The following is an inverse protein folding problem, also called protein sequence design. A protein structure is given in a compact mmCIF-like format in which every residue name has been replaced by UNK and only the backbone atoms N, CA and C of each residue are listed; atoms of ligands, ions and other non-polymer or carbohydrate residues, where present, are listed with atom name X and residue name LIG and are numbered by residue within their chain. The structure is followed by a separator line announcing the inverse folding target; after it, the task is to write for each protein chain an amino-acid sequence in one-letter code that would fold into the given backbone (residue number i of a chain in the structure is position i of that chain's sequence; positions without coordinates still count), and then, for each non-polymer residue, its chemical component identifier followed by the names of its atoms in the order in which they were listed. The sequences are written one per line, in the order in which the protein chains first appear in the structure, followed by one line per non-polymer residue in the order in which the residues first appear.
data_IF_933817912877
#
_entry.id   IF_933817912877
#
_cell.length_a   1.000
_cell.length_b   1.000
_cell.length_c   1.000
_cell.angle_alpha   90.00
_cell.angle_beta   90.00
_cell.angle_gamma   90.00
#
_symmetry.space_group_name_H-M   'P 1'
#
loop_
_entity.id
_entity.type
_entity.pdbx_description
1 polymer ?
#
# COMPACT_ATOMS: atom_id res chain seq x y z
N UNK A 1 5.23 -25.91 -14.03
CA UNK A 1 5.22 -25.64 -12.49
C UNK A 1 4.22 -24.73 -12.20
N UNK A 2 3.76 -24.64 -11.13
CA UNK A 2 2.80 -23.51 -10.45
C UNK A 2 2.73 -23.26 -9.22
N UNK A 3 2.72 -21.32 -9.11
CA UNK A 3 3.24 -21.16 -7.56
C UNK A 3 2.26 -19.98 -7.36
N UNK A 4 1.40 -19.88 -6.10
CA UNK A 4 1.63 -18.54 -5.43
C UNK A 4 2.77 -17.77 -4.91
N UNK A 5 2.98 -16.40 -5.05
CA UNK A 5 3.96 -15.41 -4.77
C UNK A 5 3.18 -14.44 -3.81
N UNK A 6 3.26 -14.03 -2.65
CA UNK A 6 3.10 -13.14 -1.83
C UNK A 6 4.13 -12.31 -0.79
N UNK A 7 3.73 -11.08 -0.64
CA UNK A 7 4.17 -10.60 0.33
C UNK A 7 3.96 -8.97 0.82
N UNK A 8 4.73 -8.88 2.08
CA UNK A 8 4.20 -7.32 2.14
C UNK A 8 2.79 -7.71 3.22
N UNK A 9 2.35 -8.75 3.88
CA UNK A 9 0.79 -8.94 4.39
C UNK A 9 0.46 -8.04 6.12
N UNK A 10 2.15 -7.98 6.64
CA UNK A 10 1.83 -7.25 7.88
C UNK A 10 1.18 -7.43 8.92
N UNK A 11 1.67 -9.06 9.38
CA UNK A 11 -0.09 -9.47 10.28
C UNK A 11 0.27 -8.87 11.25
N UNK A 12 -0.95 -8.40 12.52
CA UNK A 12 -0.78 -7.86 13.39
C UNK A 12 -0.27 -6.29 13.54
N UNK A 13 0.12 -5.77 12.32
CA UNK A 13 0.51 -4.65 12.70
C UNK A 13 -0.99 -3.66 13.04
N UNK A 14 -0.28 -2.48 13.81
CA UNK A 14 -1.27 -1.59 14.23
C UNK A 14 -1.95 -0.79 12.68
N UNK A 15 -3.33 -0.92 13.51
CA UNK A 15 -3.89 -0.02 11.81
C UNK A 15 -3.98 1.10 12.05
N UNK A 16 -2.84 1.85 11.94
CA UNK A 16 -2.69 3.42 12.37
C UNK A 16 -3.58 4.17 11.71
N UNK A 17 -3.89 3.90 10.54
CA UNK A 17 -4.95 4.97 9.70
C UNK A 17 -6.31 4.86 9.71
N UNK A 18 -6.99 3.86 10.80
CA UNK A 18 -8.06 3.20 11.29
C UNK A 18 -7.92 3.48 12.53
N UNK A 19 -7.32 4.24 13.42
CA UNK A 19 -7.14 4.82 15.02
C UNK A 19 -8.13 4.78 15.82
N UNK A 20 -8.56 5.88 15.00
CA UNK A 20 -10.12 6.52 15.43
C UNK A 20 -11.17 6.06 15.33
N UNK A 21 -11.28 4.99 14.41
CA UNK A 21 -12.54 3.99 14.39
C UNK A 21 -12.31 2.89 15.03
N UNK A 22 -13.91 2.95 16.37
CA UNK A 22 -13.98 1.91 17.17
C UNK A 22 -14.43 0.48 16.55
N UNK A 23 -13.13 -0.42 17.22
CA UNK A 23 -13.38 -1.73 17.30
C UNK A 23 -12.19 -1.48 15.78
N UNK A 24 -12.07 -1.35 15.20
CA UNK A 24 -11.20 -0.91 13.24
C UNK A 24 -9.97 -1.97 13.27
N UNK A 25 -8.94 -1.69 14.14
CA UNK A 25 -8.04 -2.21 14.62
C UNK A 25 -8.07 -3.80 14.74
N UNK A 26 -9.15 -4.50 15.26
CA UNK A 26 -9.52 -5.92 15.54
C UNK A 26 -10.17 -6.38 14.73
N UNK A 27 -10.89 -5.82 13.29
CA UNK A 27 -11.78 -5.59 12.21
C UNK A 27 -10.74 -6.20 11.42
N UNK A 28 -9.53 -5.13 11.30
CA UNK A 28 -8.87 -5.00 10.11
C UNK A 28 -7.58 -6.70 10.37
N UNK A 29 -7.23 -6.97 11.73
CA UNK A 29 -6.24 -7.90 11.99
C UNK A 29 -7.12 -9.43 11.76
N UNK A 30 -8.48 -9.21 11.87
CA UNK A 30 -9.48 -10.14 11.53
C UNK A 30 -9.21 -10.71 9.83
N UNK A 31 -9.74 -9.28 8.79
CA UNK A 31 -9.51 -9.09 7.60
C UNK A 31 -7.85 -9.16 6.86
N UNK A 32 -6.55 -9.24 7.87
CA UNK A 32 -5.76 -9.53 7.50
C UNK A 32 -5.41 -11.60 7.53
N UNK A 33 -6.06 -12.10 8.83
CA UNK A 33 -6.04 -13.29 9.01
C UNK A 33 -7.25 -14.06 7.54
N UNK A 34 -8.13 -13.73 7.02
CA UNK A 34 -9.19 -13.86 6.10
C UNK A 34 -8.08 -13.94 4.54
N UNK A 35 -7.09 -13.25 4.38
CA UNK A 35 -6.49 -12.69 2.90
C UNK A 35 -5.46 -13.84 3.02
N UNK A 36 -5.03 -14.44 4.26
CA UNK A 36 -4.52 -15.40 4.70
C UNK A 36 -5.20 -16.78 4.47
N UNK A 37 -6.49 -16.70 4.64
CA UNK A 37 -7.08 -18.10 4.38
C UNK A 37 -7.63 -18.26 2.68
N UNK A 38 -7.54 -17.02 2.20
CA UNK A 38 -7.88 -17.14 0.58
C UNK A 38 -7.19 -17.83 -0.20
N UNK A 39 -5.82 -16.97 0.63
CA UNK A 39 -4.47 -17.62 -0.43
C UNK A 39 -4.39 -19.32 -0.24
N UNK A 40 -4.93 -20.16 1.04
CA UNK A 40 -4.81 -21.47 1.18
C UNK A 40 -5.87 -22.11 0.46
N UNK A 41 -6.77 -21.43 0.77
CA UNK A 41 -8.27 -22.26 0.09
C UNK A 41 -8.02 -22.17 -1.99
N UNK A 42 -7.31 -20.72 -1.89
CA UNK A 42 -7.26 -20.80 -3.84
C UNK A 42 -5.65 -21.70 -4.20
N UNK A 43 -4.98 -22.54 -3.70
CA UNK A 43 -4.22 -23.35 -3.31
C UNK A 43 -4.90 -24.70 -3.37
N UNK A 44 -5.55 -24.90 -2.29
CA UNK A 44 -6.45 -26.46 -2.05
C UNK A 44 -7.12 -26.40 -3.14
N UNK A 45 -8.10 -25.77 -3.70
CA UNK A 45 -8.69 -25.65 -4.85
C UNK A 45 -8.51 -25.49 -6.37
N UNK A 46 -6.78 -24.72 -6.66
CA UNK A 46 -6.52 -25.38 -8.01
C UNK A 46 -5.34 -26.01 -7.50
N UNK A 47 -4.91 -27.19 -6.68
CA UNK A 47 -3.58 -28.06 -6.46
C UNK A 47 -2.35 -27.46 -6.59
N UNK A 48 -2.06 -26.20 -5.78
CA UNK A 48 -1.09 -25.32 -6.16
C UNK A 48 0.37 -26.22 -5.44
N UNK A 49 1.15 -26.37 -6.25
CA UNK A 49 2.40 -26.99 -5.57
C UNK A 49 3.26 -26.29 -4.47
N UNK A 50 3.78 -24.92 -5.26
CA UNK A 50 4.41 -23.77 -4.40
C UNK A 50 3.63 -22.79 -3.91
N UNK A 51 4.01 -22.51 -2.56
CA UNK A 51 3.91 -21.17 -2.26
C UNK A 51 5.04 -20.22 -1.68
N UNK A 52 5.04 -18.95 -2.32
CA UNK A 52 6.12 -18.14 -1.65
C UNK A 52 5.67 -17.12 -0.86
N UNK A 53 6.05 -16.25 -0.06
CA UNK A 53 6.26 -15.90 0.80
C UNK A 53 7.60 -14.64 0.97
N UNK A 54 7.46 -13.69 0.32
CA UNK A 54 8.68 -12.78 0.25
C UNK A 54 8.83 -12.00 1.21
N UNK A 55 9.29 -12.22 2.38
CA UNK A 55 9.29 -11.36 3.31
C UNK A 55 7.97 -10.59 4.19
N UNK A 56 7.96 -9.92 5.08
CA UNK A 56 7.22 -8.82 6.27
C UNK A 56 5.84 -9.43 5.92
N UNK A 57 5.76 -11.20 6.49
CA UNK A 57 4.46 -11.72 6.93
C UNK A 57 3.93 -11.39 7.82
N UNK A 58 4.63 -10.74 9.12
CA UNK A 58 3.99 -10.09 9.98
C UNK A 58 4.74 -9.33 10.95
N UNK A 59 4.32 -7.81 11.64
CA UNK A 59 5.43 -7.51 12.59
C UNK A 59 5.97 -7.85 13.36
N UNK A 60 6.87 -8.04 13.85
CA UNK A 60 8.07 -8.54 15.08
C UNK A 60 7.35 -7.58 16.41
N UNK A 61 7.34 -6.67 16.08
CA UNK A 61 6.92 -6.26 17.01
C UNK A 61 5.69 -6.11 17.86
N UNK A 62 4.55 -6.70 17.54
CA UNK A 62 3.37 -6.56 17.38
C UNK A 62 2.88 -8.11 17.41
N UNK A 63 3.71 -9.05 16.54
CA UNK A 63 2.86 -10.41 16.59
C UNK A 63 2.96 -11.32 17.74
N UNK A 64 1.52 -11.84 17.48
CA UNK A 64 1.07 -12.86 18.65
C UNK A 64 1.27 -14.28 18.38
N UNK A 65 1.54 -14.98 19.35
CA UNK A 65 1.54 -16.30 19.02
C UNK A 65 0.58 -16.76 18.80
N UNK A 66 -0.77 -16.29 19.03
CA UNK A 66 -1.99 -16.99 18.33
C UNK A 66 -2.12 -16.67 16.98
N UNK A 67 -1.63 -15.86 16.20
CA UNK A 67 -1.50 -15.53 14.95
C UNK A 67 -1.02 -16.39 14.45
N UNK A 68 0.42 -16.96 14.67
CA UNK A 68 1.22 -17.56 13.96
C UNK A 68 0.43 -19.34 14.28
N UNK A 69 0.62 -19.47 15.54
CA UNK A 69 -0.79 -20.29 15.74
C UNK A 69 -1.54 -20.55 14.42
N UNK A 70 -1.85 -19.79 14.14
CA UNK A 70 -3.34 -19.64 12.89
C UNK A 70 -2.79 -20.24 12.22
N UNK A 71 -1.28 -18.94 11.56
CA UNK A 71 -0.70 -19.08 9.94
C UNK A 71 -0.51 -20.77 9.84
N UNK A 72 0.02 -21.61 10.60
CA UNK A 72 0.63 -22.89 10.70
C UNK A 72 -0.18 -23.77 10.49
N UNK A 73 -1.54 -23.72 11.60
CA UNK A 73 -2.69 -23.99 11.06
C UNK A 73 -3.16 -24.13 9.66
N UNK A 74 -3.20 -23.03 9.05
CA UNK A 74 -3.52 -23.05 7.85
C UNK A 74 -2.78 -23.64 6.46
N UNK A 75 -1.09 -23.19 6.89
CA UNK A 75 -0.20 -24.56 6.38
C UNK A 75 -0.30 -26.13 6.29
N UNK A 76 -0.49 -26.38 7.56
CA UNK A 76 -1.27 -27.59 7.72
C UNK A 76 -2.40 -28.20 7.06
N UNK A 77 -3.21 -27.11 6.04
CA UNK A 77 -4.20 -27.70 5.64
C UNK A 77 -3.61 -28.04 4.12
N UNK A 78 -2.74 -27.63 3.87
CA UNK A 78 -1.93 -27.84 2.41
C UNK A 78 -0.56 -28.91 2.54
N UNK A 79 -0.49 -30.07 2.89
CA UNK A 79 0.94 -30.66 3.31
C UNK A 79 1.41 -30.67 2.38
N UNK A 80 1.01 -30.93 0.91
CA UNK A 80 1.83 -31.47 -0.12
C UNK A 80 2.16 -30.18 -1.21
N UNK A 81 1.75 -28.83 -0.36
CA UNK A 81 2.51 -27.56 -0.88
C UNK A 81 3.44 -27.10 -0.26
N UNK A 82 4.31 -27.05 -1.29
CA UNK A 82 6.09 -26.69 -0.74
C UNK A 82 6.18 -25.05 0.17
N UNK A 83 5.90 -24.99 1.12
CA UNK A 83 5.49 -23.26 1.45
C UNK A 83 7.56 -22.72 1.29
N UNK A 84 7.75 -21.45 1.18
CA UNK A 84 9.14 -21.09 1.27
C UNK A 84 8.99 -19.48 1.84
N UNK A 85 9.52 -19.32 3.04
CA UNK A 85 9.40 -18.33 3.39
C UNK A 85 10.97 -17.44 3.79
N UNK A 86 10.84 -16.51 2.97
CA UNK A 86 12.16 -15.27 2.81
C UNK A 86 11.41 -14.12 4.43
N UNK A 87 12.39 -14.04 4.99
CA UNK A 87 12.59 -12.94 6.25
C UNK A 87 12.89 -11.61 5.74
N UNK A 88 11.17 -10.87 5.70
CA UNK A 88 12.14 -9.41 5.73
C UNK A 88 12.65 -8.30 6.33
N UNK A 89 12.30 -7.07 6.12
CA UNK A 89 13.22 -6.70 7.37
C UNK A 89 12.03 -6.18 8.79
N UNK A 90 10.70 -6.07 8.29
CA UNK A 90 9.47 -6.37 9.62
C UNK A 90 9.73 -7.39 10.42
N UNK A 91 10.05 -8.54 9.63
CA UNK A 91 10.38 -10.37 10.46
C UNK A 91 11.49 -10.60 10.59
N UNK A 92 12.45 -10.15 10.54
CA UNK A 92 13.62 -10.57 10.16
C UNK A 92 13.95 -12.04 11.13
N UNK A 93 14.99 -13.00 10.32
CA UNK A 93 15.45 -14.21 10.95
C UNK A 93 16.32 -13.92 12.45
N UNK A 94 16.21 -13.07 13.49
CA UNK A 94 16.58 -12.86 14.50
C UNK A 94 16.27 -13.74 15.75
N UNK A 95 16.83 -13.61 16.92
CA UNK A 95 16.95 -14.89 18.08
C UNK A 95 15.45 -14.70 18.49
N UNK A 96 14.50 -13.74 18.78
CA UNK A 96 13.53 -13.88 19.46
C UNK A 96 12.44 -13.83 18.30
N UNK A 97 12.82 -14.23 16.85
CA UNK A 97 11.31 -14.11 16.20
C UNK A 97 10.83 -15.73 15.86
N UNK A 98 9.59 -15.93 15.68
CA UNK A 98 9.39 -17.11 15.33
C UNK A 98 9.28 -17.86 14.71
N UNK A 99 10.33 -17.51 13.05
CA UNK A 99 10.75 -17.94 12.42
C UNK A 99 11.94 -19.01 13.11
N UNK A 100 12.89 -18.75 14.37
CA UNK A 100 13.41 -19.83 14.87
C UNK A 100 13.43 -20.33 16.04
N UNK A 101 12.16 -19.57 16.41
CA UNK A 101 11.56 -20.16 17.94
C UNK A 101 10.11 -21.15 18.17
N UNK A 102 9.62 -21.40 17.08
CA UNK A 102 8.75 -21.73 16.81
C UNK A 102 8.23 -22.89 15.61
N UNK A 103 8.12 -24.00 16.45
CA UNK A 103 7.91 -25.33 15.13
C UNK A 103 6.79 -24.97 14.05
N UNK A 104 7.20 -24.81 12.96
CA UNK A 104 6.81 -25.14 11.96
C UNK A 104 6.13 -26.10 11.05
N UNK A 105 5.03 -26.01 10.42
CA UNK A 105 4.78 -27.50 9.65
C UNK A 105 5.84 -27.85 8.82
N UNK A 106 6.15 -29.19 8.65
CA UNK A 106 7.00 -29.67 8.17
C UNK A 106 7.16 -29.41 6.31
N UNK A 107 5.87 -29.20 5.60
CA UNK A 107 5.85 -28.25 4.47
C UNK A 107 6.38 -26.82 4.39
N UNK A 108 7.37 -26.49 5.81
CA UNK A 108 7.79 -25.20 5.82
C UNK A 108 9.00 -25.15 5.52
N UNK A 109 9.82 -24.49 4.48
CA UNK A 109 10.91 -23.88 4.51
C UNK A 109 11.15 -22.55 4.99
N UNK A 110 12.05 -22.24 6.19
CA UNK A 110 11.92 -20.75 6.26
C UNK A 110 13.61 -20.24 5.73
N UNK A 111 14.00 -19.72 4.61
CA UNK A 111 15.14 -18.93 4.37
C UNK A 111 16.21 -18.05 5.48
N UNK A 112 17.34 -18.37 5.27
CA UNK A 112 18.05 -17.14 6.45
C UNK A 112 18.59 -16.09 5.96
N UNK A 113 19.79 -15.45 6.21
CA UNK A 113 20.34 -14.19 5.96
C UNK A 113 21.49 -14.45 4.44
N UNK A 114 21.83 -15.68 4.99
CA UNK A 114 22.71 -16.43 3.53
C UNK A 114 22.37 -17.16 2.91
N UNK A 115 22.64 -16.75 1.84
CA UNK A 115 22.29 -17.98 0.38
C UNK A 115 22.07 -19.15 0.36
N UNK A 116 20.95 -19.62 -0.08
CA UNK A 116 20.62 -20.94 0.21
C UNK A 116 19.85 -21.66 -0.76
N UNK A 117 20.47 -22.95 -1.37
CA UNK A 117 19.63 -23.35 -2.46
C UNK A 117 18.77 -24.84 -2.11
N UNK A 118 17.68 -24.60 -2.12
CA UNK A 118 16.48 -25.54 -1.87
C UNK A 118 16.36 -26.54 -3.36
N UNK A 119 16.70 -27.83 -3.85
CA UNK A 119 16.42 -28.59 -4.62
C UNK A 119 14.91 -28.90 -4.59
N UNK A 120 14.25 -29.05 -5.54
CA UNK A 120 12.86 -29.83 -5.54
C UNK A 120 12.52 -30.43 -7.08
N UNK A 121 12.67 -31.40 -7.04
CA UNK A 121 12.55 -32.43 -8.32
C UNK A 121 13.25 -31.54 -9.65
N UNK A 122 12.66 -31.08 -10.56
CA UNK A 122 12.69 -30.19 -11.71
C UNK A 122 12.90 -28.74 -11.49
N UNK A 123 12.93 -28.33 -10.13
CA UNK A 123 12.78 -26.73 -9.76
C UNK A 123 14.31 -26.83 -8.72
N UNK A 124 14.93 -25.64 -8.51
CA UNK A 124 16.18 -25.06 -7.75
C UNK A 124 15.77 -23.66 -7.06
N UNK A 125 15.11 -23.88 -6.05
CA UNK A 125 14.60 -22.36 -5.04
C UNK A 125 16.11 -22.32 -4.45
N UNK A 126 16.38 -20.52 -4.78
CA UNK A 126 17.79 -19.87 -4.26
C UNK A 126 16.39 -19.15 -3.54
N UNK A 127 17.12 -18.51 -2.36
CA UNK A 127 16.47 -17.73 -1.34
C UNK A 127 17.43 -16.73 -0.06
N UNK A 128 17.19 -15.98 0.51
CA UNK A 128 17.91 -15.20 1.17
C UNK A 128 17.27 -13.99 1.79
N UNK A 129 17.42 -13.90 2.79
CA UNK A 129 16.13 -12.60 3.86
C UNK A 129 17.19 -12.13 4.72
N UNK A 130 16.33 -11.00 5.60
CA UNK A 130 16.89 -10.45 6.30
C UNK A 130 17.27 -11.01 7.83
N UNK A 131 18.46 -10.37 8.50
CA UNK A 131 18.75 -10.79 10.25
C UNK A 131 18.90 -9.79 10.94
N UNK A 132 18.55 -8.69 10.64
CA UNK A 132 17.65 -7.39 11.09
C UNK A 132 17.07 -6.74 10.52
N UNK A 133 16.46 -5.82 10.73
CA UNK A 133 15.84 -4.79 10.32
C UNK A 133 16.22 -3.72 9.18
N UNK A 134 17.51 -3.78 9.15
CA UNK A 134 18.00 -3.08 8.41
C UNK A 134 19.20 -3.93 7.23
N UNK A 135 19.47 -3.84 5.83
CA UNK A 135 20.57 -5.03 5.35
C UNK A 135 21.04 -4.11 4.28
N UNK A 136 22.21 -3.37 4.58
CA UNK A 136 23.30 -2.26 3.84
C UNK A 136 23.85 -3.33 2.89
N UNK A 137 23.98 -4.54 2.81
CA UNK A 137 25.29 -5.34 1.86
C UNK A 137 24.34 -5.67 0.87
N UNK A 138 25.66 -5.73 -0.24
CA UNK A 138 25.39 -5.65 -1.53
C UNK A 138 24.75 -6.82 -1.40
N UNK A 139 23.70 -7.27 -2.64
CA UNK A 139 23.30 -8.46 -3.55
C UNK A 139 24.59 -9.53 -3.71
N UNK A 140 24.04 -10.62 -2.72
CA UNK A 140 25.36 -12.00 -3.30
C UNK A 140 25.29 -11.94 -4.44
N UNK A 141 26.38 -12.50 -5.02
CA UNK A 141 26.81 -12.87 -6.68
C UNK A 141 26.03 -14.00 -6.50
N UNK A 142 24.87 -14.58 -7.48
CA UNK A 142 24.45 -15.93 -7.36
C UNK A 142 24.12 -16.00 -8.86
N UNK A 143 24.83 -17.60 -8.49
CA UNK A 143 24.89 -18.28 -10.17
C UNK A 143 24.25 -19.37 -10.17
N UNK A 144 22.97 -19.71 -11.17
CA UNK A 144 22.60 -20.66 -11.54
C UNK A 144 23.23 -21.44 -11.83
N UNK A 145 23.42 -22.60 -10.88
CA UNK A 145 24.17 -23.96 -11.09
C UNK A 145 23.72 -24.97 -11.96
N UNK A 146 22.10 -24.95 -12.22
CA UNK A 146 21.70 -26.46 -13.45
C UNK A 146 20.72 -25.68 -14.35
N UNK A 147 21.33 -24.98 -15.61
CA UNK A 147 20.08 -24.70 -16.57
C UNK A 147 19.08 -25.21 -17.13
N UNK A 148 18.89 -26.24 -16.69
CA UNK A 148 18.01 -27.47 -17.22
C UNK A 148 16.98 -27.54 -16.69
N UNK A 149 17.20 -26.92 -15.04
CA UNK A 149 15.99 -27.33 -14.07
C UNK A 149 15.27 -25.53 -14.14
N UNK A 150 14.16 -25.45 -13.58
CA UNK A 150 13.57 -23.36 -13.56
C UNK A 150 14.16 -23.57 -12.52
N UNK A 151 14.95 -22.52 -12.04
CA UNK A 151 16.05 -21.46 -11.17
C UNK A 151 14.84 -20.29 -10.70
N UNK A 152 14.39 -20.65 -9.50
CA UNK A 152 13.77 -18.94 -8.96
C UNK A 152 14.79 -18.50 -7.69
N UNK A 153 14.49 -17.47 -7.95
CA UNK A 153 15.34 -16.07 -6.46
C UNK A 153 13.87 -15.91 -5.82
N UNK A 154 14.02 -16.19 -4.87
CA UNK A 154 13.25 -15.46 -3.32
C UNK A 154 13.99 -14.53 -2.79
N UNK A 155 13.54 -13.32 -2.94
CA UNK A 155 14.16 -12.43 -1.49
C UNK A 155 13.44 -11.06 -1.24
N UNK A 156 13.83 -10.24 -0.59
CA UNK A 156 12.98 -9.13 0.10
C UNK A 156 13.80 -7.66 -0.01
N UNK A 157 13.47 -6.62 -0.43
CA UNK A 157 14.39 -5.08 -0.73
C UNK A 157 14.23 -4.72 -2.13
N UNK A 158 15.25 -3.72 -1.96
CA UNK A 158 14.72 -3.05 -3.35
C UNK A 158 15.47 -2.67 -4.15
N UNK A 159 14.84 -2.66 -5.33
CA UNK A 159 15.71 -2.12 -6.89
C UNK A 159 16.10 -1.03 -6.76
N UNK A 160 16.90 -0.99 -7.19
CA UNK A 160 18.31 0.69 -8.15
C UNK A 160 18.16 1.50 -6.97
N UNK A 161 17.83 1.01 -5.84
CA UNK A 161 18.41 1.95 -4.78
C UNK A 161 19.16 3.48 -4.85
N UNK A 162 19.09 4.93 -4.49
CA UNK A 162 20.00 5.58 -4.46
C UNK A 162 20.80 5.44 -3.82
N UNK A 163 22.40 5.94 -3.75
CA UNK A 163 23.69 5.79 -3.48
C UNK A 163 23.36 6.70 -2.16
N UNK A 164 22.46 7.96 -2.08
CA UNK A 164 22.47 8.68 -1.10
C UNK A 164 21.33 8.40 -0.23
N UNK A 165 20.73 6.89 -0.43
CA UNK A 165 19.87 6.65 0.94
C UNK A 165 21.02 6.44 1.99
N UNK A 166 20.30 7.42 3.12
CA UNK A 166 21.16 6.14 4.90
C UNK A 166 20.52 4.98 5.04
N UNK A 167 19.61 4.83 4.86
CA UNK A 167 18.72 3.06 5.24
C UNK A 167 18.73 2.42 3.97
N UNK A 168 19.39 1.26 3.84
CA UNK A 168 18.93 0.34 2.78
C UNK A 168 18.52 -0.77 3.10
N UNK A 169 17.59 -1.51 2.19
CA UNK A 169 16.98 -2.24 2.33
C UNK A 169 17.35 -3.79 1.31
N UNK A 170 18.49 -4.33 1.93
CA UNK A 170 18.70 -5.29 0.75
C UNK A 170 19.14 -4.53 -0.65
N UNK A 171 19.59 -3.61 -0.76
CA UNK A 171 19.77 -2.95 -2.22
C UNK A 171 20.00 -3.79 -3.56
N UNK A 172 19.93 -3.85 -4.45
CA UNK A 172 20.03 -4.80 -5.80
C UNK A 172 19.73 -4.06 -6.84
N UNK A 173 20.37 -4.87 -8.13
CA UNK A 173 20.17 -3.81 -8.71
C UNK A 173 19.66 -4.79 -10.14
N UNK A 174 18.62 -4.54 -10.72
CA UNK A 174 17.59 -4.52 -11.77
C UNK A 174 17.99 -4.92 -13.06
N UNK A 175 19.13 -4.57 -13.55
CA UNK A 175 19.99 -4.76 -14.36
C UNK A 175 20.93 -6.53 -14.29
N UNK A 176 21.30 -6.42 -13.02
CA UNK A 176 22.13 -7.78 -12.97
C UNK A 176 21.01 -8.58 -12.93
N UNK A 177 20.04 -8.47 -12.20
CA UNK A 177 18.90 -9.68 -12.28
C UNK A 177 18.45 -9.62 -13.61
N UNK A 178 18.07 -9.42 -14.25
CA UNK A 178 17.43 -9.29 -15.61
C UNK A 178 18.57 -10.04 -16.70
N UNK A 179 19.77 -10.05 -16.18
CA UNK A 179 20.83 -10.95 -16.83
C UNK A 179 20.82 -12.07 -16.27
N UNK A 180 20.64 -12.33 -15.01
CA UNK A 180 20.71 -13.82 -14.25
C UNK A 180 19.86 -14.18 -15.14
N UNK A 181 20.50 -15.50 -15.07
CA UNK A 181 19.56 -16.92 -15.57
C UNK A 181 18.52 -17.40 -14.59
N UNK A 182 18.39 -16.77 -14.00
CA UNK A 182 16.90 -17.24 -13.14
C UNK A 182 15.00 -16.79 -14.02
N UNK A 183 14.34 -17.84 -13.92
CA UNK A 183 13.02 -18.62 -14.58
C UNK A 183 12.47 -17.27 -14.11
N UNK A 184 12.21 -17.32 -12.50
CA UNK A 184 11.38 -16.27 -11.94
C UNK A 184 12.34 -15.69 -10.67
N UNK A 185 12.03 -14.19 -10.73
CA UNK A 185 12.56 -13.59 -8.81
C UNK A 185 11.43 -12.84 -8.62
N UNK A 186 11.22 -13.64 -7.40
CA UNK A 186 9.92 -13.18 -6.61
C UNK A 186 11.12 -12.12 -5.62
N UNK A 187 9.93 -11.11 -5.61
CA UNK A 187 10.75 -10.14 -3.96
C UNK A 187 9.31 -9.29 -3.42
N UNK A 188 9.94 -9.09 -2.67
CA UNK A 188 8.52 -7.99 -1.33
C UNK A 188 9.49 -7.09 -0.68
N UNK A 189 8.87 -6.27 -0.56
CA UNK A 189 9.32 -5.15 0.08
C UNK A 189 8.45 -3.88 -0.23
N UNK A 190 8.29 -3.98 -1.38
CA UNK A 190 7.51 -2.56 -2.31
C UNK A 190 5.66 -3.09 -2.68
N UNK A 191 5.07 -2.05 -1.49
CA UNK A 191 3.75 -2.39 -1.47
C UNK A 191 2.45 -2.37 -2.42
N UNK A 192 3.87 -1.86 -3.52
CA UNK A 192 2.69 -1.91 -5.07
C UNK A 192 3.43 -2.92 -6.36
N UNK A 193 2.36 -3.48 -6.41
CA UNK A 193 2.47 -4.55 -7.80
C UNK A 193 3.41 -3.81 -8.80
N UNK A 194 4.21 -4.49 -9.43
CA UNK A 194 5.35 -4.05 -10.56
C UNK A 194 5.01 -5.29 -11.33
N UNK A 195 4.07 -5.97 -11.85
CA UNK A 195 4.09 -6.91 -13.01
C UNK A 195 3.18 -6.25 -14.51
N UNK A 196 3.12 -5.26 -14.40
CA UNK A 196 2.10 -5.00 -15.29
C UNK A 196 2.35 -4.50 -17.01
N UNK A 197 1.91 -5.81 -17.83
CA UNK A 197 1.82 -5.76 -19.55
C UNK A 197 3.38 -5.51 -19.85
N UNK A 198 4.74 -6.28 -18.91
CA UNK A 198 5.93 -6.79 -19.87
C UNK A 198 6.05 -8.13 -20.07
N UNK A 199 5.53 -8.54 -21.28
CA UNK A 199 5.97 -9.78 -22.13
C UNK A 199 7.23 -9.87 -21.09
N UNK A 200 7.68 -11.45 -20.63
CA UNK A 200 9.00 -11.74 -20.25
C UNK A 200 9.58 -11.06 -19.08
N UNK A 201 8.85 -10.12 -18.95
CA UNK A 201 9.59 -9.69 -16.89
C UNK A 201 9.30 -10.76 -16.12
N UNK A 202 10.41 -11.08 -15.90
CA UNK A 202 10.35 -12.54 -14.53
C UNK A 202 11.01 -11.77 -13.22
N UNK A 203 11.39 -10.72 -13.04
CA UNK A 203 11.43 -9.84 -11.92
C UNK A 203 10.28 -9.17 -11.73
N UNK A 204 9.45 -9.62 -10.32
CA UNK A 204 8.27 -9.03 -10.11
C UNK A 204 8.12 -9.05 -8.43
N UNK A 205 7.40 -8.04 -8.05
CA UNK A 205 6.78 -7.78 -6.92
C UNK A 205 5.27 -7.83 -6.38
N UNK A 206 4.62 -8.63 -5.96
CA UNK A 206 3.63 -9.22 -5.96
C UNK A 206 2.69 -7.51 -5.20
N UNK A 207 2.93 -6.44 -4.55
CA UNK A 207 2.63 -6.00 -3.85
C UNK A 207 2.08 -6.31 -2.51
N UNK A 208 1.85 -5.37 -1.62
CA UNK A 208 0.78 -6.19 -0.24
C UNK A 208 -0.28 -6.90 -0.55
N UNK A 209 -1.11 -7.77 0.04
CA UNK A 209 -2.36 -8.12 -0.86
C UNK A 209 -3.84 -7.48 0.41
N UNK A 210 -2.94 -6.74 1.29
CA UNK A 210 -4.31 -5.90 1.72
C UNK A 210 -3.60 -4.41 2.07
N UNK A 211 -4.07 -3.39 1.87
CA UNK A 211 -3.99 -2.30 1.89
C UNK A 211 -3.64 -1.77 3.44
N UNK A 212 -2.56 -0.90 3.86
CA UNK A 212 -2.62 -0.32 5.46
C UNK A 212 -2.48 0.72 5.36
N UNK A 213 -3.21 1.83 4.31
CA UNK A 213 -3.48 2.95 4.55
C UNK A 213 -3.75 3.69 3.18
N UNK A 214 -4.20 4.84 2.83
CA UNK A 214 -4.29 5.95 1.71
C UNK A 214 -3.07 6.22 1.28
N UNK A 215 -2.16 5.67 1.30
CA UNK A 215 -1.11 5.50 0.66
C UNK A 215 -0.46 4.32 -0.37
N UNK A 216 -1.71 3.49 -0.08
CA UNK A 216 -1.61 2.45 -0.72
C UNK A 216 -2.76 1.62 -1.19
N UNK A 217 -3.05 2.81 -2.13
CA UNK A 217 -4.54 3.08 -3.02
C UNK A 217 -4.54 1.84 -4.22
N UNK A 218 -5.94 1.75 -4.55
CA UNK A 218 -6.03 0.27 -5.34
C UNK A 218 -6.45 -0.92 -4.98
N UNK A 219 -6.45 -2.29 -5.97
CA UNK A 219 -6.31 -3.59 -6.16
C UNK A 219 -5.18 -4.12 -5.29
N UNK A 220 -5.73 -4.88 -4.07
CA UNK A 220 -4.68 -5.90 -3.49
C UNK A 220 -4.87 -7.19 -3.75
N UNK A 221 -3.73 -7.96 -3.78
CA UNK A 221 -4.05 -9.48 -4.16
C UNK A 221 -2.72 -10.05 -4.08
N UNK A 222 -2.60 -10.83 -4.81
CA UNK A 222 -1.46 -11.88 -5.00
C UNK A 222 -0.80 -12.46 -6.62
N UNK A 223 0.22 -12.69 -6.51
CA UNK A 223 0.43 -13.32 -8.20
C UNK A 223 -0.20 -14.77 -8.42
N UNK A 224 -0.38 -15.48 -9.22
CA UNK A 224 -0.49 -16.93 -9.67
C UNK A 224 0.59 -16.86 -10.98
N UNK A 225 1.52 -17.48 -10.51
CA UNK A 225 2.60 -17.59 -11.30
C UNK A 225 2.61 -19.60 -12.13
N UNK A 226 2.63 -19.41 -13.50
CA UNK A 226 3.17 -20.74 -14.32
C UNK A 226 4.20 -20.46 -14.95
N UNK A 227 5.39 -21.72 -14.46
CA UNK A 227 6.26 -22.04 -15.89
C UNK A 227 6.29 -22.97 -15.93
N UNK A 228 6.31 -23.43 -17.43
CA UNK A 228 6.08 -24.05 -18.43
C UNK A 228 7.20 -25.22 -18.07
N UNK A 229 7.06 -26.46 -17.87
CA UNK A 229 8.57 -26.97 -17.83
C UNK A 229 9.38 -27.66 -18.72
N UNK A 230 9.05 -27.73 -19.99
CA UNK A 230 9.63 -27.62 -20.93
C UNK A 230 10.36 -26.65 -21.69
N UNK A 231 9.59 -25.54 -22.18
CA UNK A 231 9.61 -24.23 -22.99
C UNK A 231 10.29 -23.30 -21.67
N UNK A 232 10.18 -23.33 -20.46
CA UNK A 232 10.45 -22.52 -19.67
C UNK A 232 9.42 -20.86 -19.59
N UNK A 233 8.81 -20.91 -20.54
CA UNK A 233 7.65 -19.92 -20.52
C UNK A 233 6.67 -19.41 -19.28
N UNK A 234 7.15 -18.47 -18.60
CA UNK A 234 6.68 -17.90 -17.67
C UNK A 234 4.71 -17.36 -18.01
N UNK A 235 3.71 -17.49 -17.51
CA UNK A 235 2.90 -16.49 -17.29
C UNK A 235 2.25 -16.33 -15.85
N UNK A 236 1.92 -15.03 -15.88
CA UNK A 236 1.30 -14.61 -14.55
C UNK A 236 0.22 -13.87 -14.40
N UNK A 237 -0.89 -14.63 -13.67
CA UNK A 237 -1.93 -13.60 -12.92
C UNK A 237 -1.82 -13.07 -11.65
N UNK A 238 -2.45 -11.93 -11.79
CA UNK A 238 -2.67 -11.44 -10.44
C UNK A 238 -4.35 -11.88 -10.07
N UNK A 239 -4.82 -12.46 -8.78
CA UNK A 239 -5.37 -12.43 -8.29
C UNK A 239 -5.96 -11.61 -7.12
N UNK A 240 -7.13 -11.12 -7.33
CA UNK A 240 -7.31 -9.71 -6.03
C UNK A 240 -7.94 -10.58 -4.83
N UNK A 241 -8.11 -9.79 -3.62
CA UNK A 241 -7.91 -10.63 -2.21
C UNK A 241 -9.41 -9.57 -1.92
N UNK A 242 -10.69 -10.52 -1.21
CA UNK A 242 -11.59 -9.79 -0.80
C UNK A 242 -11.57 -8.69 0.29
N UNK A 243 -10.15 -8.11 0.83
CA UNK A 243 -9.81 -7.47 1.50
C UNK A 243 -10.43 -5.59 1.09
N UNK A 244 -11.13 -5.13 2.38
CA UNK A 244 -11.25 -3.95 1.97
C UNK A 244 -9.70 -2.80 1.58
N UNK A 245 -9.85 -2.28 0.29
CA UNK A 245 -9.07 -1.30 0.19
C UNK A 245 -9.49 0.41 0.51
N UNK A 246 -8.38 0.88 0.04
CA UNK A 246 -8.98 2.53 0.66
C UNK A 246 -8.69 3.54 -1.22
N UNK A 247 -9.62 4.51 -1.11
CA UNK A 247 -9.60 4.93 -2.01
C UNK A 247 -9.94 6.97 -2.04
N UNK A 248 -9.42 7.84 -2.58
CA UNK A 248 -10.17 9.13 -2.57
C UNK A 248 -11.37 9.22 -2.63
N UNK A 249 -11.90 10.49 -2.43
CA UNK A 249 -13.06 10.88 -3.46
C UNK A 249 -12.86 12.49 -3.36
N UNK A 250 -12.99 13.04 -4.37
CA UNK A 250 -13.15 14.48 -4.47
C UNK A 250 -14.48 14.63 -4.62
N UNK A 251 -14.99 15.52 -3.80
CA UNK A 251 -16.09 16.55 -3.63
C UNK A 251 -16.15 18.05 -4.08
N UNK A 252 -16.51 18.72 -5.01
CA UNK A 252 -16.57 20.01 -5.38
C UNK A 252 -17.66 20.32 -4.28
N UNK A 253 -17.25 21.01 -3.36
CA UNK A 253 -18.49 21.59 -1.91
C UNK A 253 -18.84 23.26 -2.58
N UNK A 254 -18.71 23.78 -3.85
CA UNK A 254 -19.38 25.23 -4.37
C UNK A 254 -20.78 25.49 -4.45
N UNK A 255 -21.20 24.16 -4.27
CA UNK A 255 -22.60 24.47 -4.50
C UNK A 255 -23.21 24.58 -2.50
N UNK A 256 -22.54 24.14 -1.74
CA UNK A 256 -22.75 23.95 -0.23
C UNK A 256 -22.80 25.62 0.43
N UNK A 257 -23.71 25.78 1.20
CA UNK A 257 -23.93 27.58 1.31
C UNK A 257 -23.55 27.09 3.07
N UNK A 258 -24.32 25.69 3.73
CA UNK A 258 -23.30 25.78 5.26
C UNK A 258 -23.05 24.15 4.95
N UNK A 259 -22.30 24.05 6.30
CA UNK A 259 -21.71 22.87 6.78
C UNK A 259 -23.04 21.48 6.74
N UNK A 260 -24.00 21.65 7.20
CA UNK A 260 -25.16 20.63 6.89
C UNK A 260 -25.65 20.77 5.46
N UNK A 261 -25.90 21.35 4.42
CA UNK A 261 -25.36 21.21 3.06
C UNK A 261 -24.74 20.24 2.41
N UNK A 262 -23.03 20.49 3.01
CA UNK A 262 -22.11 19.31 2.54
C UNK A 262 -22.24 17.98 3.24
N UNK A 263 -22.92 17.63 4.56
CA UNK A 263 -23.54 16.72 5.03
C UNK A 263 -24.67 15.64 4.51
N UNK A 264 -25.21 16.75 3.67
CA UNK A 264 -26.34 16.10 3.15
C UNK A 264 -25.91 15.41 1.63
N UNK A 265 -24.94 16.27 1.04
CA UNK A 265 -24.03 16.43 -0.44
C UNK A 265 -23.67 14.83 -0.04
N UNK A 266 -22.81 14.19 0.99
CA UNK A 266 -22.20 13.11 1.34
C UNK A 266 -22.66 12.13 1.70
N UNK A 267 -23.57 12.25 2.83
CA UNK A 267 -24.75 11.34 2.52
C UNK A 267 -25.70 10.58 1.52
N UNK A 268 -25.48 11.51 0.48
CA UNK A 268 -26.45 10.92 -0.85
C UNK A 268 -25.27 10.26 -1.63
N UNK A 269 -24.47 10.50 -1.50
CA UNK A 269 -23.60 9.41 -2.16
C UNK A 269 -23.49 7.77 -2.29
N UNK A 270 -23.82 7.16 -2.71
CA UNK A 270 -23.62 5.23 -3.00
C UNK A 270 -21.81 4.74 -2.64
N UNK A 271 -21.42 5.15 -1.45
CA UNK A 271 -20.47 4.28 -1.40
C UNK A 271 -20.43 3.19 -1.54
N UNK A 272 -19.35 2.06 -1.75
CA UNK A 272 -18.96 1.24 -1.62
C UNK A 272 -18.67 0.58 -0.67
N UNK A 273 -19.57 -0.30 0.52
CA UNK A 273 -19.11 -0.78 1.69
C UNK A 273 -17.67 -1.53 1.82
N UNK A 274 -16.83 -1.89 0.80
CA UNK A 274 -15.75 -2.90 0.35
C UNK A 274 -14.74 -1.58 0.46
N UNK A 275 -14.67 -0.27 0.48
CA UNK A 275 -14.07 0.40 0.70
C UNK A 275 -13.81 1.29 1.88
N UNK A 276 -12.77 1.77 2.34
CA UNK A 276 -12.46 2.69 3.04
C UNK A 276 -12.14 3.99 1.89
N UNK A 277 -12.98 4.87 2.63
CA UNK A 277 -12.75 6.69 1.73
C UNK A 277 -11.91 7.79 2.70
N UNK A 278 -11.39 8.48 1.97
CA UNK A 278 -10.92 9.96 2.29
C UNK A 278 -11.70 10.74 1.31
N UNK A 279 -12.04 11.61 2.11
CA UNK A 279 -13.02 12.41 1.45
C UNK A 279 -12.12 13.88 1.07
N UNK A 280 -12.05 14.47 -0.26
CA UNK A 280 -11.07 15.47 -0.16
C UNK A 280 -12.33 16.47 -0.78
N UNK A 281 -12.54 17.98 -0.15
CA UNK A 281 -13.21 18.86 -0.38
C UNK A 281 -12.51 19.77 -1.29
N UNK A 282 -13.02 20.38 -2.35
CA UNK A 282 -12.60 20.78 -3.86
C UNK A 282 -13.78 22.02 -3.53
N UNK A 283 -13.31 22.96 -4.64
CA UNK A 283 -14.21 24.25 -5.25
C UNK A 283 -14.34 25.12 -3.88
N UNK A 284 -15.04 25.94 -3.96
CA UNK A 284 -15.42 27.86 -3.56
C UNK A 284 -16.11 27.14 -2.68
N UNK A 285 -15.98 28.06 -1.09
CA UNK A 285 -17.38 28.16 -0.17
C UNK A 285 -16.93 29.33 0.34
N UNK A 286 -18.21 29.62 1.17
CA UNK A 286 -18.17 31.17 2.21
C UNK A 286 -18.48 31.01 3.20
N UNK A 287 -18.68 29.91 4.24
CA UNK A 287 -18.53 29.70 5.52
C UNK A 287 -17.19 28.73 5.84
N UNK A 288 -17.19 28.94 7.20
CA UNK A 288 -16.07 27.90 8.01
C UNK A 288 -16.34 26.77 7.90
N UNK A 289 -15.10 25.48 7.64
CA UNK A 289 -15.11 23.98 7.67
C UNK A 289 -14.18 23.24 8.51
N UNK A 290 -15.52 23.07 9.61
CA UNK A 290 -15.14 21.80 10.51
C UNK A 290 -14.92 20.27 10.25
N UNK A 291 -14.06 19.90 9.45
CA UNK A 291 -13.93 18.69 8.83
C UNK A 291 -14.59 17.67 9.86
N UNK A 292 -13.59 17.41 11.40
CA UNK A 292 -14.04 16.92 12.01
C UNK A 292 -15.68 16.62 12.55
N UNK A 293 -16.20 17.63 12.97
CA UNK A 293 -17.96 17.78 13.05
C UNK A 293 -18.51 17.35 12.05
N UNK A 294 -17.95 16.87 10.92
CA UNK A 294 -18.53 16.97 9.56
C UNK A 294 -18.37 15.69 9.76
N UNK A 295 -17.31 14.91 10.42
CA UNK A 295 -17.14 13.64 9.57
C UNK A 295 -17.76 12.96 10.85
N UNK A 296 -18.09 13.62 11.77
CA UNK A 296 -18.72 12.82 13.46
C UNK A 296 -20.33 12.86 12.90
N UNK A 297 -20.88 14.08 11.93
CA UNK A 297 -22.36 14.03 11.51
C UNK A 297 -22.81 13.06 10.58
N UNK A 298 -21.88 12.34 9.81
CA UNK A 298 -21.94 11.12 9.48
C UNK A 298 -22.31 10.39 9.58
N UNK A 299 -22.96 9.26 8.88
CA UNK A 299 -23.86 7.87 9.37
C UNK A 299 -22.81 6.79 8.76
N UNK A 300 -21.79 7.08 8.05
CA UNK A 300 -21.24 6.37 7.30
C UNK A 300 -19.91 6.01 7.62
N UNK A 301 -19.85 4.81 8.13
CA UNK A 301 -18.79 3.92 8.77
C UNK A 301 -17.66 3.91 7.74
N UNK A 302 -17.78 3.67 6.40
CA UNK A 302 -16.56 3.52 5.57
C UNK A 302 -15.96 5.03 5.22
N UNK A 303 -16.40 6.05 5.77
CA UNK A 303 -16.02 7.54 5.71
C UNK A 303 -14.96 7.60 6.81
N UNK A 304 -13.02 7.35 6.41
CA UNK A 304 -12.26 7.54 7.50
C UNK A 304 -11.99 8.73 8.19
N UNK A 305 -11.73 9.78 6.70
CA UNK A 305 -11.15 11.11 7.09
C UNK A 305 -12.01 11.70 6.05
N UNK A 306 -11.79 13.16 6.30
CA UNK A 306 -12.33 14.38 5.41
C UNK A 306 -10.84 15.62 5.50
N UNK A 307 -10.72 15.86 4.24
CA UNK A 307 -9.52 16.47 3.82
C UNK A 307 -9.87 17.74 3.85
N UNK A 308 -9.77 19.30 4.03
CA UNK A 308 -9.97 20.13 3.09
C UNK A 308 -9.23 20.88 2.25
N UNK A 309 -9.38 21.11 0.91
CA UNK A 309 -8.66 21.23 -0.17
C UNK A 309 -9.48 22.67 -0.81
N UNK A 310 -10.14 22.62 -0.26
CA UNK A 310 -11.14 23.85 -0.75
C UNK A 310 -10.46 25.24 -0.50
N UNK A 311 -11.40 26.21 -1.94
CA UNK A 311 -11.05 27.78 -1.16
C UNK A 311 -11.81 28.57 -0.35
N UNK A 312 -11.25 29.66 0.37
CA UNK A 312 -12.90 30.55 0.98
C UNK A 312 -13.02 31.42 -0.42
N UNK A 313 -14.25 31.74 -0.51
CA UNK A 313 -14.84 32.89 -1.31
C UNK A 313 -15.00 33.89 -0.73
N UNK A 314 -14.39 34.85 -1.15
CA UNK A 314 -14.29 36.14 -0.74
C UNK A 314 -16.01 37.17 -1.09
N UNK A 315 -16.43 37.81 -1.27
CA UNK A 315 -17.29 38.23 -1.78
C UNK A 315 -16.79 39.80 -1.29
N UNK A 316 -15.49 40.46 -2.36
CA UNK A 316 -15.14 41.64 -2.22
C UNK A 316 -15.39 42.69 -1.68
N UNK A 317 -17.00 43.27 -2.24
CA UNK A 317 -17.84 44.16 -2.27
C UNK A 317 -18.87 44.11 -0.72
N UNK A 318 -18.95 43.44 -0.38
CA UNK A 318 -19.09 42.97 1.01
C UNK A 318 -18.22 43.51 2.13
N UNK A 319 -17.21 42.77 2.09
CA UNK A 319 -16.06 42.89 2.88
C UNK A 319 -15.58 44.41 2.74
N UNK A 320 -15.70 44.86 1.71
CA UNK A 320 -15.41 46.41 1.27
C UNK A 320 -16.05 47.16 2.40
N UNK A 321 -17.34 47.08 2.64
CA UNK A 321 -18.38 47.63 3.78
C UNK A 321 -17.36 48.07 5.09
N UNK A 322 -16.83 46.87 5.69
CA UNK A 322 -16.56 46.50 6.79
C UNK A 322 -15.32 47.83 7.08
N UNK A 323 -15.52 48.21 8.60
CA UNK A 323 -14.45 49.40 9.02
C UNK A 323 -13.25 48.20 10.08
N UNK A 324 -12.58 47.88 8.79
CA UNK A 324 -11.72 46.92 9.25
C UNK A 324 -10.22 46.87 8.13
N UNK A 325 -9.00 46.24 8.78
CA UNK A 325 -8.06 46.13 7.93
C UNK A 325 -8.62 44.90 6.34
N UNK A 326 -9.25 44.33 6.68
CA UNK A 326 -9.96 43.30 5.29
C UNK A 326 -10.87 44.09 4.71
N UNK A 327 -11.55 45.25 5.01
CA UNK A 327 -12.31 45.98 4.51
C UNK A 327 -11.54 47.17 4.09
N UNK A 328 -10.63 47.47 4.31
CA UNK A 328 -9.23 48.47 3.51
C UNK A 328 -9.18 48.00 2.60
N UNK A 329 -8.52 46.98 2.12
CA UNK A 329 -7.94 46.01 1.85
C UNK A 329 -8.78 45.55 0.38
N UNK A 330 -9.66 45.47 0.83
CA UNK A 330 -11.42 45.12 -0.64
C UNK A 330 -10.93 46.37 -1.35
N UNK A 331 -11.49 47.35 -0.14
CA UNK A 331 -11.63 48.82 -1.32
C UNK A 331 -10.67 49.31 -1.62
N UNK A 332 -8.83 48.90 -1.25
CA UNK A 332 -8.03 49.46 -2.43
C UNK A 332 -8.13 48.15 -3.46
N UNK A 333 -8.26 47.17 -3.38
CA UNK A 333 -8.34 46.31 -4.63
C UNK A 333 -9.63 46.65 -5.23
N UNK A 334 -11.10 47.02 -5.11
CA UNK A 334 -11.92 47.31 -5.78
C UNK A 334 -11.74 48.56 -6.55
N UNK A 335 -10.58 49.22 -5.82
CA UNK A 335 -10.69 50.87 -6.80
C UNK A 335 -9.44 50.46 -7.31
N UNK A 336 -8.69 49.52 -7.26
CA UNK A 336 -7.56 49.20 -8.61
C UNK A 336 -8.53 48.35 -9.63
N UNK A 337 -9.42 47.22 -9.76
CA UNK A 337 -10.18 46.88 -10.38
C UNK A 337 -10.40 47.66 -11.38
N UNK A 338 -11.32 48.98 -10.87
CA UNK A 338 -11.76 49.92 -12.14
C UNK A 338 -11.07 50.53 -12.72
N UNK A 339 -9.53 50.57 -12.66
CA UNK A 339 -8.24 51.30 -13.50
C UNK A 339 -7.19 50.76 -14.23
N UNK A 340 -7.93 48.70 -14.19
CA UNK A 340 -7.25 47.44 -14.80
C UNK A 340 -8.33 47.56 -16.44
N UNK A 341 -7.46 47.56 -17.35
CA UNK A 341 -8.11 47.17 -18.46
C UNK A 341 -8.22 45.58 -18.98
N UNK A 342 -7.30 44.74 -18.40
CA UNK A 342 -7.05 43.50 -19.19
C UNK A 342 -7.73 42.53 -18.07
N UNK A 343 -8.08 41.28 -18.50
CA UNK A 343 -8.97 40.53 -17.86
C UNK A 343 -7.44 39.66 -17.21
N UNK A 344 -6.49 39.86 -17.38
CA UNK A 344 -5.41 39.14 -16.88
C UNK A 344 -4.69 39.89 -15.76
N UNK A 345 -5.00 41.22 -15.46
CA UNK A 345 -4.63 41.99 -14.52
C UNK A 345 -6.00 42.10 -13.90
N UNK A 346 -6.76 42.32 -13.86
CA UNK A 346 -8.28 41.85 -13.12
C UNK A 346 -7.92 40.12 -11.92
N UNK A 347 -7.50 39.41 -12.89
CA UNK A 347 -7.28 38.26 -12.27
C UNK A 347 -6.02 38.23 -11.59
N UNK A 348 -5.24 38.75 -11.36
CA UNK A 348 -3.89 38.85 -11.13
C UNK A 348 -4.61 39.89 -9.44
N UNK A 349 -5.26 40.80 -9.51
CA UNK A 349 -6.06 41.87 -8.69
C UNK A 349 -6.86 40.73 -7.21
N UNK A 350 -7.75 39.64 -8.57
CA UNK A 350 -8.58 39.12 -7.13
C UNK A 350 -7.25 37.89 -6.46
N UNK A 351 -6.58 37.67 -7.21
CA UNK A 351 -6.12 36.16 -6.16
C UNK A 351 -4.93 36.62 -5.62
N UNK A 352 -4.37 38.03 -5.84
CA UNK A 352 -3.68 38.99 -4.67
C UNK A 352 -4.82 39.39 -3.61
N UNK A 353 -5.78 39.67 -3.79
CA UNK A 353 -6.76 39.75 -2.86
C UNK A 353 -7.44 38.06 -1.65
N UNK A 354 -7.50 37.69 -2.21
CA UNK A 354 -7.31 36.17 -1.80
C UNK A 354 -6.07 35.51 -1.16
N UNK A 355 -4.99 35.56 -1.42
CA UNK A 355 -4.13 36.05 -0.42
C UNK A 355 -4.03 36.52 0.26
N UNK A 356 -3.92 37.87 0.29
CA UNK A 356 -4.47 38.92 1.54
C UNK A 356 -5.72 38.45 2.89
N UNK A 357 -6.92 38.12 2.09
CA UNK A 357 -7.90 37.68 2.90
C UNK A 357 -7.59 36.34 3.75
N UNK A 358 -6.69 35.38 3.11
CA UNK A 358 -6.11 34.05 3.93
C UNK A 358 -5.18 34.47 5.03
N UNK A 359 -4.39 35.45 4.38
CA UNK A 359 -3.24 35.99 5.59
C UNK A 359 -3.93 36.38 7.17
N UNK A 360 -5.22 36.98 6.97
CA UNK A 360 -5.69 37.56 7.66
C UNK A 360 -6.40 36.57 8.84
N UNK A 361 -6.81 35.22 8.22
CA UNK A 361 -7.76 34.09 8.49
C UNK A 361 -6.37 33.25 9.50
N UNK A 362 -5.21 33.02 9.49
CA UNK A 362 -4.13 32.43 9.77
C UNK A 362 -3.66 33.14 11.53
#
# INVERSE_FOLDING_TARGET
MKFIHTADLHLDSPAVTLAEIPNATSARRIEQRMVMKEMVEYIIKNNIPYFFICGDLYEQEYIRQSTIEYINGLFKMIPDTKIFIIPGNHDPYINNSFYKTFKWSSNVHIFTSKLEKVECDNVDIYGYGFNDFYMNNNYPQIEVQNVDKINILLTHGDLDTSENEVRKYNPMSSRILKDSKFDYIGLGHIHKKSFEDYEGQKIVYPGSPISMGFDELGERGFIVGNIDDESKKLSLEFVKTSAKTFEEYYLDMTNANLEEDLVQMINNIKFDNNKYYKIILTGKHNFEVDTKKILALLNLQNIIKIKDESKMSYDISEIAKQVSLKGLLAKNILNKLKMVNTDEEKEELLQAFEVGMDAFNK
#
